data_IF_274084894728
#
_entry.id   IF_274084894728
#
_cell.length_a   1.000
_cell.length_b   1.000
_cell.length_c   1.000
_cell.angle_alpha   90.00
_cell.angle_beta   90.00
_cell.angle_gamma   90.00
#
_symmetry.space_group_name_H-M   'P 1'
#
loop_
_entity.id
_entity.type
_entity.pdbx_description
1 polymer ?
#
# COMPACT_ATOMS: atom_id res chain seq x y z
N UNK A 1 14.31 23.17 -14.47
CA UNK A 1 13.12 22.55 -14.19
C UNK A 1 12.58 21.36 -14.18
N UNK A 2 13.23 20.54 -13.03
CA UNK A 2 12.72 18.62 -13.29
C UNK A 2 11.50 18.47 -12.19
N UNK A 3 10.12 18.30 -12.36
CA UNK A 3 9.45 18.52 -11.20
C UNK A 3 9.87 17.39 -10.51
N UNK A 4 9.69 17.41 -9.17
CA UNK A 4 10.51 16.48 -7.96
C UNK A 4 9.43 15.40 -8.01
N UNK A 5 10.13 14.20 -8.44
CA UNK A 5 8.88 12.79 -8.72
C UNK A 5 9.85 12.59 -7.57
N UNK A 6 8.23 13.01 -6.26
CA UNK A 6 8.70 12.61 -5.18
C UNK A 6 8.15 10.82 -5.11
N UNK A 7 9.08 10.12 -4.48
CA UNK A 7 9.83 8.99 -4.77
C UNK A 7 8.12 8.23 -4.64
N UNK A 8 7.64 7.47 -5.90
CA UNK A 8 6.41 6.62 -5.95
C UNK A 8 6.52 5.78 -4.80
N UNK A 9 5.93 5.46 -4.03
CA UNK A 9 5.77 4.74 -2.34
C UNK A 9 4.84 3.26 -2.79
N UNK A 10 5.81 2.50 -3.84
CA UNK A 10 5.61 0.63 -4.01
C UNK A 10 6.10 -0.12 -3.41
N UNK A 11 5.26 -0.09 -2.44
CA UNK A 11 5.81 -1.08 -1.21
C UNK A 11 5.85 -2.65 -1.93
N UNK A 12 4.49 -3.07 -2.77
CA UNK A 12 4.71 -4.19 -3.29
C UNK A 12 5.14 -4.43 -4.54
N UNK A 13 5.91 -3.64 -5.24
CA UNK A 13 6.66 -3.54 -6.88
C UNK A 13 5.17 -2.46 -7.47
N UNK A 14 6.24 -3.14 -8.38
CA UNK A 14 5.27 -3.08 -9.85
C UNK A 14 5.33 -3.45 -11.21
N UNK A 15 4.55 -3.35 -12.17
CA UNK A 15 4.55 -4.23 -13.54
C UNK A 15 4.45 -5.67 -13.13
N UNK A 16 5.57 -6.46 -14.34
CA UNK A 16 5.89 -7.97 -13.98
C UNK A 16 6.42 -8.02 -12.71
N UNK A 17 6.44 -7.38 -11.15
CA UNK A 17 7.18 -8.10 -10.34
C UNK A 17 6.30 -7.63 -9.12
N UNK A 18 4.64 -7.32 -9.74
CA UNK A 18 3.73 -6.79 -8.87
C UNK A 18 4.04 -8.25 -7.79
N UNK A 19 3.46 -7.86 -6.19
CA UNK A 19 3.31 -8.64 -5.45
C UNK A 19 2.15 -9.71 -5.74
N UNK A 20 1.60 -10.85 -5.89
CA UNK A 20 0.41 -11.07 -6.57
C UNK A 20 -0.55 -11.24 -5.01
N UNK A 21 0.03 -10.83 -3.45
CA UNK A 21 -0.80 -10.09 -2.58
C UNK A 21 -0.96 -9.25 -2.29
N UNK A 22 -0.54 -8.45 -3.39
CA UNK A 22 -0.87 -6.98 -3.22
C UNK A 22 -2.08 -5.72 -2.97
N UNK A 23 -3.36 -6.93 -3.32
CA UNK A 23 -4.80 -6.36 -3.04
C UNK A 23 -4.89 -6.81 -1.97
N UNK A 24 -4.82 -8.02 -1.27
CA UNK A 24 -5.35 -8.85 -0.03
C UNK A 24 -4.19 -8.06 1.37
N UNK A 25 -2.98 -7.77 0.81
CA UNK A 25 -2.05 -7.09 1.77
C UNK A 25 -3.02 -5.18 2.10
N UNK A 26 -3.23 -4.92 1.20
CA UNK A 26 -4.32 -3.46 1.12
C UNK A 26 -5.47 -3.19 2.04
N UNK A 27 -6.10 -4.60 1.57
CA UNK A 27 -7.51 -4.88 2.29
C UNK A 27 -7.14 -5.47 3.61
N UNK A 28 -6.03 -6.09 4.42
CA UNK A 28 -5.62 -6.74 5.46
C UNK A 28 -5.32 -5.43 6.51
N UNK A 29 -4.64 -4.50 5.50
CA UNK A 29 -3.82 -3.36 6.43
C UNK A 29 -5.02 -2.36 6.72
N UNK A 30 -6.01 -2.51 6.07
CA UNK A 30 -6.89 -1.50 6.08
C UNK A 30 -8.36 -1.85 7.09
N UNK A 31 -7.90 -3.02 7.24
CA UNK A 31 -9.25 -4.20 8.39
C UNK A 31 -8.61 -3.80 9.39
N UNK A 32 -7.23 -4.15 9.61
CA UNK A 32 -6.92 -3.78 10.88
C UNK A 32 -6.53 -2.62 11.39
N UNK A 33 -6.22 -1.69 10.63
CA UNK A 33 -6.54 -0.19 10.94
C UNK A 33 -7.95 0.17 10.89
N UNK A 34 -9.33 -0.16 10.47
CA UNK A 34 -10.55 -0.21 10.85
C UNK A 34 -10.48 -0.78 12.46
N UNK A 35 -10.40 -1.93 12.64
CA UNK A 35 -10.42 -2.56 14.04
C UNK A 35 -9.58 -1.63 15.31
N UNK A 36 -8.23 -1.11 14.79
CA UNK A 36 -7.25 -0.66 15.69
C UNK A 36 -8.52 0.59 16.13
N UNK A 37 -8.82 1.07 15.25
CA UNK A 37 -9.50 3.08 15.54
C UNK A 37 -10.48 3.06 16.03
N UNK A 38 -11.61 1.68 16.07
CA UNK A 38 -12.51 1.72 16.38
C UNK A 38 -13.06 0.76 17.59
N UNK A 39 -12.41 0.22 17.80
CA UNK A 39 -12.57 -1.04 19.06
C UNK A 39 -11.29 -0.64 19.84
N UNK A 40 -10.95 0.26 20.01
CA UNK A 40 -9.89 1.01 21.45
C UNK A 40 -10.85 2.15 21.75
#
# INVERSE_FOLDING_TARGET
EKPLMDAIFTPFGGGARLCPGAQLAQLEVSIFLHYLVTNC
#
